data_IF_891231705328
#
_entry.id   IF_891231705328
#
_cell.length_a   1.000
_cell.length_b   1.000
_cell.length_c   1.000
_cell.angle_alpha   90.00
_cell.angle_beta   90.00
_cell.angle_gamma   90.00
#
_symmetry.space_group_name_H-M   'P 1'
#
loop_
_entity.id
_entity.type
_entity.pdbx_description
1 polymer ?
#
# COMPACT_ATOMS: atom_id res chain seq x y z
N UNK A 1 -5.59 7.34 -2.15
CA UNK A 1 -4.32 7.90 -3.25
C UNK A 1 -3.05 8.03 -2.37
N UNK A 2 -1.83 7.59 -2.42
CA UNK A 2 -0.82 7.90 -2.18
C UNK A 2 -0.13 8.34 -2.80
N UNK A 3 0.00 9.64 -3.07
CA UNK A 3 0.99 10.69 -3.98
C UNK A 3 2.29 11.06 -3.35
N UNK A 4 3.43 11.53 -3.69
CA UNK A 4 4.37 12.41 -3.19
C UNK A 4 4.90 13.32 -4.43
N UNK A 5 6.23 13.57 -4.02
CA UNK A 5 6.45 14.93 -5.13
C UNK A 5 7.33 13.73 -5.98
N UNK A 6 7.70 14.06 -7.07
CA UNK A 6 7.95 13.70 -8.68
C UNK A 6 9.20 13.55 -8.54
N UNK A 7 10.44 12.20 -8.80
CA UNK A 7 11.59 12.02 -9.05
C UNK A 7 11.99 11.30 -7.81
N UNK A 8 13.35 11.27 -8.06
CA UNK A 8 14.56 10.54 -7.06
C UNK A 8 15.37 11.56 -6.60
N UNK A 9 15.86 12.19 -5.73
CA UNK A 9 17.05 12.73 -4.85
C UNK A 9 16.99 12.20 -3.66
N UNK A 10 18.28 12.29 -3.06
CA UNK A 10 18.32 11.69 -1.49
C UNK A 10 17.20 12.72 -0.79
N UNK A 11 16.91 13.81 -0.13
CA UNK A 11 16.22 14.47 0.08
C UNK A 11 14.86 14.38 -0.38
N UNK A 12 14.44 13.84 -1.00
CA UNK A 12 12.88 13.37 -1.38
C UNK A 12 12.25 13.21 -0.34
N UNK A 13 11.40 13.42 0.30
CA UNK A 13 10.66 12.41 1.42
C UNK A 13 10.35 11.24 0.61
N UNK A 14 10.22 10.24 1.32
CA UNK A 14 9.54 8.81 0.73
C UNK A 14 8.21 8.49 1.42
N UNK A 15 7.62 7.62 0.55
CA UNK A 15 6.00 6.92 0.99
C UNK A 15 5.94 6.13 2.05
N UNK A 16 7.14 5.49 2.53
CA UNK A 16 6.93 4.02 3.23
C UNK A 16 6.17 4.24 4.48
N UNK A 17 6.21 5.34 4.98
CA UNK A 17 5.30 5.83 6.56
C UNK A 17 3.38 5.79 6.13
N UNK A 18 3.25 6.88 4.72
CA UNK A 18 2.17 6.59 4.21
C UNK A 18 1.13 4.97 3.79
N UNK A 19 2.62 4.57 2.97
CA UNK A 19 1.90 3.04 2.54
C UNK A 19 1.78 2.03 3.90
N UNK A 20 2.43 2.62 5.06
CA UNK A 20 1.89 1.24 6.47
C UNK A 20 0.70 1.78 6.95
N UNK A 21 0.81 3.06 7.44
CA UNK A 21 -0.56 3.55 7.91
C UNK A 21 -1.68 3.19 6.95
N UNK A 22 -1.75 3.35 5.52
CA UNK A 22 -2.98 2.83 4.81
C UNK A 22 -3.18 1.64 4.92
N UNK A 23 -2.47 0.90 4.80
CA UNK A 23 -2.13 -0.57 5.21
C UNK A 23 -3.20 -1.19 6.41
N UNK A 24 -2.91 -0.35 7.56
CA UNK A 24 -3.27 -0.45 9.17
C UNK A 24 -4.50 -0.07 8.75
N UNK A 25 -4.66 1.49 8.26
CA UNK A 25 -6.07 1.55 8.20
C UNK A 25 -7.13 0.63 7.26
N UNK A 26 -6.61 0.35 6.05
CA UNK A 26 -7.36 -0.50 4.99
C UNK A 26 -7.73 -2.07 6.24
N UNK A 27 -6.62 -2.43 6.61
CA UNK A 27 -6.81 -4.00 7.40
C UNK A 27 -8.24 -3.78 8.77
N UNK A 28 -7.74 -2.62 9.58
CA UNK A 28 -9.03 -1.83 10.28
C UNK A 28 -10.03 -1.43 10.26
N UNK A 29 -10.14 -1.34 8.75
CA UNK A 29 -12.14 -1.24 8.14
C UNK A 29 -13.00 -1.92 9.11
N UNK A 30 -14.07 -1.66 9.79
CA UNK A 30 -15.13 -1.83 10.33
C UNK A 30 -16.26 -2.22 9.62
N UNK A 31 -16.41 -1.43 8.30
CA UNK A 31 -17.36 -1.61 7.32
C UNK A 31 -17.20 -2.98 6.78
N UNK A 32 -18.48 -3.64 6.21
CA UNK A 32 -17.60 -4.15 4.36
C UNK A 32 -17.51 -4.21 3.27
N UNK A 33 -16.87 -4.84 2.51
CA UNK A 33 -15.96 -4.12 1.27
C UNK A 33 -14.79 -4.00 1.46
N UNK A 34 -14.03 -3.77 0.24
CA UNK A 34 -12.59 -3.55 0.38
C UNK A 34 -12.26 -2.19 0.65
N UNK A 35 -11.26 -2.01 0.71
CA UNK A 35 -10.36 -0.28 0.73
C UNK A 35 -9.54 -0.65 -0.40
N UNK A 36 -9.69 0.32 -1.64
CA UNK A 36 -9.02 0.58 -2.85
C UNK A 36 -8.06 2.10 -2.61
N UNK A 37 -6.94 1.24 -2.68
CA UNK A 37 -5.38 2.07 -2.56
C UNK A 37 -4.51 2.26 -3.99
N UNK A 38 -4.67 3.49 -4.36
CA UNK A 38 -3.93 3.75 -5.46
C UNK A 38 -2.54 4.15 -5.13
N UNK A 39 -1.69 4.04 -5.69
CA UNK A 39 -0.35 3.71 -4.87
C UNK A 39 0.77 4.38 -6.23
N UNK A 40 1.14 6.15 -6.00
CA UNK A 40 1.70 6.47 -7.69
C UNK A 40 3.34 6.75 -7.00
N UNK A 41 3.99 6.66 -8.37
CA UNK A 41 5.86 6.72 -7.99
C UNK A 41 6.40 5.62 -7.49
N UNK A 42 5.95 4.18 -8.02
CA UNK A 42 6.28 2.78 -7.17
C UNK A 42 7.69 2.31 -8.46
N UNK A 43 8.70 3.78 -8.29
CA UNK A 43 10.07 3.20 -9.52
C UNK A 43 10.80 3.28 -8.41
N UNK A 44 11.15 3.72 -7.19
CA UNK A 44 12.47 3.23 -6.33
C UNK A 44 12.11 2.01 -5.33
N UNK A 45 12.94 1.64 -5.17
CA UNK A 45 13.46 0.28 -4.60
C UNK A 45 12.74 -0.19 -3.33
N UNK A 46 12.41 0.82 -2.44
CA UNK A 46 12.21 0.75 -1.05
C UNK A 46 10.46 1.11 -1.04
N UNK A 47 10.35 1.59 -2.13
CA UNK A 47 8.14 1.79 -2.06
C UNK A 47 7.76 0.22 -2.84
N UNK A 48 8.72 -0.17 -3.58
CA UNK A 48 8.39 -1.39 -4.50
C UNK A 48 7.95 -2.36 -2.93
N UNK A 49 9.35 -2.79 -1.79
CA UNK A 49 9.28 -3.72 -0.93
C UNK A 49 8.07 -3.08 -0.07
N UNK A 50 7.68 -1.81 0.03
CA UNK A 50 7.33 -1.16 0.95
C UNK A 50 5.54 -1.61 0.61
N UNK A 51 5.34 -1.54 -0.36
CA UNK A 51 4.17 -1.38 -1.81
C UNK A 51 4.12 -3.25 -1.39
N UNK A 52 4.40 -4.65 -1.67
CA UNK A 52 4.74 -5.45 -1.48
C UNK A 52 4.55 -5.91 -0.01
N UNK A 53 5.38 -5.58 0.86
CA UNK A 53 5.36 -5.98 2.39
C UNK A 53 3.68 -5.52 2.54
N UNK A 54 3.54 -4.08 3.04
CA UNK A 54 2.35 -3.99 3.32
C UNK A 54 0.89 -4.16 2.63
N UNK A 55 0.78 -3.54 1.57
CA UNK A 55 0.01 -3.91 0.59
C UNK A 55 -0.61 -4.67 0.23
N UNK A 56 -0.09 -5.81 0.50
CA UNK A 56 0.34 -7.37 -0.64
C UNK A 56 0.14 -7.84 -1.85
N UNK A 57 1.32 -7.86 -2.57
CA UNK A 57 1.36 -8.46 -4.08
C UNK A 57 0.06 -9.24 -4.38
N UNK A 58 -0.82 -9.85 -3.33
CA UNK A 58 -1.72 -10.61 -3.13
C UNK A 58 -3.13 -10.01 -3.92
N UNK A 59 -3.05 -8.71 -3.29
CA UNK A 59 -4.16 -7.37 -3.28
C UNK A 59 -4.05 -6.64 -4.66
N UNK A 60 -2.69 -6.50 -5.78
CA UNK A 60 -2.45 -5.62 -6.21
C UNK A 60 -3.77 -5.80 -7.55
N UNK A 61 -4.34 -5.19 -7.96
CA UNK A 61 -5.65 -5.68 -9.24
C UNK A 61 -4.76 -4.89 -10.37
N UNK A 62 -4.56 -4.15 -10.76
CA UNK A 62 -3.30 -4.05 -11.56
C UNK A 62 -2.61 -2.71 -11.57
N UNK A 63 -1.14 -3.21 -12.27
CA UNK A 63 -0.22 -1.44 -12.50
C UNK A 63 0.20 -1.01 -13.70
N UNK A 64 -0.40 0.14 -13.86
CA UNK A 64 -0.14 0.90 -14.87
C UNK A 64 0.89 2.08 -15.09
N UNK A 65 2.08 2.14 -15.85
CA UNK A 65 3.41 2.91 -15.70
C UNK A 65 3.40 2.88 -14.25
N UNK A 66 3.78 4.29 -13.55
CA UNK A 66 4.29 4.19 -12.32
C UNK A 66 2.85 4.22 -10.88
N UNK A 67 1.76 4.14 -11.40
CA UNK A 67 0.73 4.32 -10.66
C UNK A 67 0.02 2.63 -10.51
N UNK A 68 0.26 2.22 -9.34
CA UNK A 68 -0.57 0.91 -8.75
C UNK A 68 -1.84 1.04 -7.87
N UNK A 69 -2.63 -0.23 -7.99
CA UNK A 69 -3.80 -0.21 -7.45
C UNK A 69 -4.28 -1.57 -6.64
N UNK A 70 -4.31 -1.30 -5.63
CA UNK A 70 -4.68 -2.94 -4.47
C UNK A 70 -6.15 -2.67 -4.41
N UNK A 71 -6.80 -3.77 -4.01
CA UNK A 71 -7.83 -4.16 -2.90
C UNK A 71 -7.96 -4.61 -1.92
N UNK A 72 -7.63 -4.01 -0.71
CA UNK A 72 -7.55 -4.45 0.45
C UNK A 72 -8.54 -4.69 1.73
N UNK A 73 -8.85 -6.41 1.51
CA UNK A 73 -10.07 -6.21 2.54
C UNK A 73 -9.68 -6.20 3.89
N UNK A 74 -10.64 -5.82 4.92
CA UNK A 74 -10.30 -5.60 6.55
C UNK A 74 -10.12 -6.89 6.93
N UNK A 75 -9.03 -7.09 7.92
CA UNK A 75 -9.17 -8.00 8.58
C UNK A 75 -9.73 -9.04 9.07
N UNK A 76 -9.73 -10.05 8.87
CA UNK A 76 -10.99 -10.71 9.49
C UNK A 76 -10.42 -11.29 11.31
N UNK A 77 -10.95 -10.47 12.34
CA UNK A 77 -10.34 -10.82 14.18
C UNK A 77 -10.43 -11.78 14.33
N UNK A 78 -10.19 -13.18 13.34
CA UNK A 78 -10.46 -14.25 13.81
C UNK A 78 -9.40 -14.98 13.99
N UNK A 79 -7.91 -14.45 13.46
CA UNK A 79 -6.54 -14.86 13.47
C UNK A 79 -5.86 -13.52 13.38
N UNK A 80 -5.51 -13.30 14.35
CA UNK A 80 -4.11 -11.72 14.48
C UNK A 80 -2.79 -12.70 13.94
N UNK A 81 -3.03 -12.71 12.35
CA UNK A 81 -2.22 -12.55 11.61
C UNK A 81 -1.19 -10.86 11.35
N UNK A 82 -0.03 -11.36 12.15
CA UNK A 82 1.00 -10.58 12.21
C UNK A 82 1.66 -10.11 10.74
N UNK A 83 1.31 -10.63 9.63
CA UNK A 83 1.38 -10.99 8.07
C UNK A 83 0.75 -9.72 8.02
N UNK A 84 1.01 -9.05 7.07
CA UNK A 84 -0.12 -7.99 5.90
C UNK A 84 -0.28 -8.71 4.22
N UNK A 85 0.92 -9.95 4.00
CA UNK A 85 0.45 -10.68 3.72
C UNK A 85 0.52 -12.36 3.83
#
# INVERSE_FOLDING_TARGET
>A
MIDAPRGYFPDAPGRMAAVYSVAVMARGRKGSGVTHVFLHDVDRRVEKVYAEEFLCRKYLVRGVGRLWHFQIPPSNDSHTSQSFC
#
